data_IF_315894542260
#
_entry.id   IF_315894542260
#
_cell.length_a   1.000
_cell.length_b   1.000
_cell.length_c   1.000
_cell.angle_alpha   90.00
_cell.angle_beta   90.00
_cell.angle_gamma   90.00
#
_symmetry.space_group_name_H-M   'P 1'
#
loop_
_entity.id
_entity.type
_entity.pdbx_description
1 polymer ?
#
# COMPACT_ATOMS: atom_id res chain seq x y z
N UNK A 1 -6.79 13.77 7.11
CA UNK A 1 -7.63 12.73 7.19
C UNK A 1 -7.05 11.10 6.62
N UNK A 2 -7.23 10.29 7.81
CA UNK A 2 -6.61 9.16 7.21
C UNK A 2 -7.43 8.45 5.85
N UNK A 3 -6.26 8.16 4.77
CA UNK A 3 -6.93 7.36 4.09
C UNK A 3 -7.01 5.81 4.54
N UNK A 4 -8.00 5.06 3.77
CA UNK A 4 -8.09 4.03 3.87
C UNK A 4 -8.14 3.35 2.40
N UNK A 5 -7.01 2.17 2.04
CA UNK A 5 -6.72 1.56 0.99
C UNK A 5 -7.09 -0.37 0.83
N UNK A 6 -7.69 -0.43 0.00
CA UNK A 6 -7.66 -2.17 -0.32
C UNK A 6 -6.57 -2.46 -1.05
N UNK A 7 -5.52 -2.69 -0.31
CA UNK A 7 -4.32 -3.49 -1.16
C UNK A 7 -3.88 -4.83 -1.21
N UNK A 8 -4.01 -5.21 -2.91
CA UNK A 8 -3.69 -6.66 -3.21
C UNK A 8 -2.45 -7.09 -3.09
N UNK A 9 -1.84 -8.20 -2.51
CA UNK A 9 -0.24 -8.28 -2.76
C UNK A 9 0.03 -9.76 -2.70
N UNK A 10 0.89 -10.22 -3.58
CA UNK A 10 1.08 -11.77 -3.82
C UNK A 10 2.03 -11.58 -2.34
N UNK A 11 2.59 -12.94 -1.27
CA UNK A 11 2.89 -13.44 0.04
C UNK A 11 3.88 -14.09 -0.80
N UNK A 12 5.00 -15.02 0.28
CA UNK A 12 5.72 -15.43 0.19
C UNK A 12 5.68 -16.64 -0.69
N UNK A 13 4.55 -17.26 -0.27
CA UNK A 13 3.86 -18.69 -0.65
C UNK A 13 3.39 -18.43 -2.36
N UNK A 14 3.54 -17.57 -3.16
CA UNK A 14 2.93 -17.02 -4.09
C UNK A 14 1.36 -17.19 -4.09
N UNK A 15 0.63 -16.62 -3.08
CA UNK A 15 -0.68 -16.62 -2.59
C UNK A 15 -1.24 -15.53 -2.86
N UNK A 16 -2.19 -14.85 -3.33
CA UNK A 16 -2.74 -13.38 -3.43
C UNK A 16 -3.70 -13.68 -2.47
N UNK A 17 -3.36 -11.99 -1.51
CA UNK A 17 -4.20 -12.05 -0.39
C UNK A 17 -4.27 -10.08 -0.46
N UNK A 18 -5.27 -9.86 0.40
CA UNK A 18 -5.70 -8.65 0.68
C UNK A 18 -5.76 -8.03 2.18
N UNK A 19 -5.41 -7.11 2.31
CA UNK A 19 -5.28 -6.26 3.47
C UNK A 19 -6.01 -4.91 3.66
N UNK A 20 -6.66 -4.46 4.31
CA UNK A 20 -7.27 -2.59 4.46
C UNK A 20 -6.06 -1.89 5.15
N UNK A 21 -5.52 -0.98 4.54
CA UNK A 21 -4.29 -0.50 4.87
C UNK A 21 -5.01 0.94 4.82
N UNK A 22 -5.13 1.56 6.53
CA UNK A 22 -5.20 2.83 7.10
C UNK A 22 -3.92 3.46 7.27
N UNK A 23 -3.94 4.64 6.20
CA UNK A 23 -2.11 5.88 6.50
C UNK A 23 -2.94 7.11 5.82
N UNK A 24 -1.77 8.07 6.89
CA UNK A 24 -2.10 9.24 5.95
C UNK A 24 -1.45 9.90 4.96
N UNK A 25 -0.38 8.54 4.35
CA UNK A 25 -0.33 8.87 2.83
C UNK A 25 -1.22 8.85 1.69
N UNK A 26 -0.75 9.57 0.60
CA UNK A 26 -1.52 8.69 -0.29
C UNK A 26 -1.15 7.58 -1.37
N UNK A 27 -1.24 6.95 -1.71
CA UNK A 27 -0.67 5.96 -2.34
C UNK A 27 -1.32 5.54 -3.87
N UNK A 28 -0.17 6.02 -4.88
CA UNK A 28 -0.71 6.45 -6.34
C UNK A 28 1.00 6.08 -7.16
N UNK A 29 0.67 5.95 -8.00
CA UNK A 29 1.49 5.05 -9.17
C UNK A 29 2.96 6.40 -9.68
N UNK A 30 3.65 6.36 -9.60
CA UNK A 30 4.83 7.10 -10.10
C UNK A 30 4.98 7.05 -11.81
N UNK A 31 5.61 7.92 -12.24
CA UNK A 31 6.34 7.89 -13.90
C UNK A 31 6.35 6.43 -14.42
N UNK A 32 6.69 5.46 -13.79
CA UNK A 32 7.66 4.35 -14.08
C UNK A 32 6.54 3.13 -13.69
N UNK A 33 5.25 3.82 -13.17
CA UNK A 33 3.85 2.74 -13.13
C UNK A 33 4.16 2.15 -11.57
N UNK A 34 5.29 2.64 -10.85
CA UNK A 34 5.28 1.39 -9.32
C UNK A 34 4.29 2.28 -8.11
N UNK A 35 3.46 1.56 -7.17
CA UNK A 35 2.60 2.22 -6.41
C UNK A 35 4.30 3.17 -5.19
N UNK A 36 4.14 4.22 -5.17
CA UNK A 36 4.43 4.49 -3.97
C UNK A 36 3.92 5.69 -3.02
N UNK A 37 4.17 6.19 -1.89
CA UNK A 37 4.36 6.92 -0.86
C UNK A 37 3.77 8.52 -1.38
N UNK A 38 2.53 9.22 -1.41
CA UNK A 38 2.99 10.90 -1.25
C UNK A 38 2.40 11.50 0.00
N UNK A 39 2.84 12.24 0.68
CA UNK A 39 2.49 13.75 1.31
C UNK A 39 2.37 14.83 0.65
N UNK A 40 1.51 15.53 0.65
CA UNK A 40 1.05 16.70 -0.08
C UNK A 40 1.53 16.86 -1.37
N UNK A 41 1.34 16.07 -2.08
CA UNK A 41 1.65 15.66 -3.52
C UNK A 41 3.64 15.57 -3.70
N UNK A 42 3.90 15.77 -2.68
CA UNK A 42 5.84 14.99 -2.53
C UNK A 42 5.88 13.58 -2.54
N UNK A 43 6.16 13.01 -2.95
CA UNK A 43 7.16 11.71 -2.94
C UNK A 43 7.90 12.15 -1.57
N UNK A 44 7.47 10.77 -0.84
CA UNK A 44 7.81 10.30 0.22
C UNK A 44 8.51 8.88 1.06
N UNK A 45 8.03 8.16 0.03
CA UNK A 45 8.33 6.79 0.36
C UNK A 45 8.55 6.23 -0.89
N UNK A 46 9.33 5.25 -1.20
CA UNK A 46 9.12 4.32 -2.67
C UNK A 46 7.97 3.08 -2.07
N UNK A 47 8.31 2.44 -3.28
CA UNK A 47 7.56 0.76 -3.26
C UNK A 47 8.18 0.57 -1.84
N UNK A 48 8.93 0.41 -1.21
CA UNK A 48 9.91 -0.85 -0.11
C UNK A 48 9.58 0.01 0.74
N UNK A 49 9.15 1.59 1.28
CA UNK A 49 8.81 2.18 2.08
C UNK A 49 6.90 1.71 2.36
N UNK A 50 6.84 1.77 0.80
CA UNK A 50 4.74 0.94 1.11
C UNK A 50 4.49 -0.57 1.17
N UNK A 51 5.82 -1.47 1.14
CA UNK A 51 5.57 -2.81 1.60
C UNK A 51 5.68 -2.73 2.76
N UNK A 52 6.89 -2.01 3.44
CA UNK A 52 7.12 -1.68 4.93
C UNK A 52 5.89 -1.01 5.84
N UNK A 53 5.15 -0.44 5.00
CA UNK A 53 3.92 0.32 6.05
C UNK A 53 2.64 -1.11 5.87
N UNK A 54 2.82 -2.22 4.57
CA UNK A 54 1.82 -3.15 4.60
C UNK A 54 2.09 -3.94 5.64
N UNK A 55 3.26 -4.48 6.05
CA UNK A 55 3.90 -5.22 6.82
C UNK A 55 3.67 -5.13 7.82
N UNK A 56 3.59 -3.79 8.52
CA UNK A 56 3.43 -3.26 9.98
C UNK A 56 1.86 -3.77 10.02
N UNK A 57 1.19 -3.44 9.29
CA UNK A 57 -0.16 -2.98 9.47
C UNK A 57 -0.48 -5.17 9.27
N UNK A 58 -0.02 -6.01 9.08
CA UNK A 58 -0.34 -7.29 8.97
C UNK A 58 0.70 -7.84 9.96
N UNK A 59 1.26 -6.94 10.91
CA UNK A 59 1.86 -7.59 12.46
C UNK A 59 2.75 -8.56 12.25
N UNK A 60 3.44 -9.05 10.77
CA UNK A 60 3.85 -10.34 10.62
C UNK A 60 5.11 -9.65 9.43
N UNK A 61 6.44 -10.34 9.95
CA UNK A 61 7.82 -10.12 8.86
C UNK A 61 7.57 -11.24 7.48
N UNK A 62 7.21 -10.56 6.68
CA UNK A 62 7.11 -11.55 5.18
C UNK A 62 7.68 -10.85 4.18
N UNK A 63 8.07 -11.44 3.06
CA UNK A 63 8.17 -10.57 1.54
C UNK A 63 6.94 -10.71 0.97
N UNK A 64 6.47 -9.57 0.32
CA UNK A 64 5.19 -9.22 -0.13
C UNK A 64 5.68 -8.43 -1.64
N UNK A 65 4.74 -8.47 -2.36
CA UNK A 65 4.61 -7.60 -3.90
C UNK A 65 2.95 -7.21 -4.19
N UNK A 66 3.24 -5.47 -3.87
CA UNK A 66 2.12 -5.21 -4.05
C UNK A 66 1.39 -5.45 -5.93
N UNK A 67 0.43 -5.27 -6.20
CA UNK A 67 -0.30 -5.78 -7.54
C UNK A 67 -1.26 -5.04 -7.07
N UNK A 68 -2.08 -4.18 -6.53
CA UNK A 68 -2.93 -3.63 -6.59
C UNK A 68 -2.95 -2.76 -5.58
N UNK A 69 -3.73 -1.17 -5.68
CA UNK A 69 -4.14 -0.37 -3.64
C UNK A 69 -5.77 0.22 -4.87
N UNK A 70 -6.65 0.05 -4.50
CA UNK A 70 -7.77 1.13 -4.61
C UNK A 70 -8.08 1.61 -3.11
N UNK A 71 -8.50 2.85 -3.51
CA UNK A 71 -8.71 4.13 -1.71
C UNK A 71 -9.95 3.42 -2.25
N UNK A 72 -10.33 3.23 -1.29
CA UNK A 72 -11.74 2.92 -0.24
C UNK A 72 -12.53 4.10 0.14
N UNK A 73 -12.96 4.60 -0.59
CA UNK A 73 -13.60 5.84 -0.29
C UNK A 73 -15.13 5.60 0.45
N UNK A 74 -14.87 6.23 1.25
CA UNK A 74 -16.11 6.40 2.87
C UNK A 74 -17.56 6.35 1.89
N UNK A 75 -18.15 5.39 0.98
CA UNK A 75 -18.85 5.61 0.64
C UNK A 75 -20.42 5.15 1.24
N UNK A 76 -20.89 6.69 2.23
CA UNK A 76 -21.78 6.90 2.73
C UNK A 76 -23.27 5.36 2.57
#
# INVERSE_FOLDING_TARGET
MMNTYRVTYYNSGGYKSRIELKTDYTIARNAEGEFILYADQTSVGDRADLENLVLAALGFHEDITIVRCELLNETE
#
